data_IF_206224412433
#
_entry.id   IF_206224412433
#
_cell.length_a   1.000
_cell.length_b   1.000
_cell.length_c   1.000
_cell.angle_alpha   90.00
_cell.angle_beta   90.00
_cell.angle_gamma   90.00
#
_symmetry.space_group_name_H-M   'P 1'
#
loop_
_entity.id
_entity.type
_entity.pdbx_description
1 polymer ?
#
# COMPACT_ATOMS: atom_id res chain seq x y z
N UNK A 1 -8.08 -13.03 60.34
CA UNK A 1 -8.21 -13.92 59.12
C UNK A 1 -8.97 -12.89 58.17
N UNK A 2 -7.62 -12.23 57.89
CA UNK A 2 -7.30 -12.02 56.42
C UNK A 2 -6.26 -10.96 55.88
N UNK A 3 -6.35 -12.00 55.36
CA UNK A 3 -4.80 -11.93 54.81
C UNK A 3 -4.29 -11.41 53.17
N UNK A 4 -4.28 -10.53 52.89
CA UNK A 4 -3.51 -9.40 51.66
C UNK A 4 -3.32 -10.22 50.98
N UNK A 5 -4.35 -9.95 49.46
CA UNK A 5 -3.94 -10.33 47.98
C UNK A 5 -3.68 -9.13 47.13
N UNK A 6 -2.42 -8.87 47.65
CA UNK A 6 -2.01 -7.65 46.81
C UNK A 6 -1.66 -8.29 45.74
N UNK A 7 -2.56 -8.84 44.46
CA UNK A 7 -2.18 -8.95 43.22
C UNK A 7 -1.19 -8.44 41.92
N UNK A 8 -0.13 -8.48 42.23
CA UNK A 8 1.00 -8.09 41.55
C UNK A 8 0.62 -8.01 39.92
N UNK A 9 0.01 -6.53 39.27
CA UNK A 9 -0.03 -6.28 37.95
C UNK A 9 0.99 -6.18 37.20
N UNK A 10 1.85 -7.16 37.01
CA UNK A 10 3.09 -6.93 35.97
C UNK A 10 2.39 -5.97 34.56
N UNK A 11 3.25 -4.86 34.32
CA UNK A 11 2.89 -3.76 32.98
C UNK A 11 3.59 -5.01 32.00
N UNK A 12 2.97 -5.12 30.88
CA UNK A 12 3.27 -5.82 29.98
C UNK A 12 3.75 -4.87 28.69
N UNK A 13 5.40 -5.19 28.52
CA UNK A 13 6.09 -4.56 27.97
C UNK A 13 5.92 -4.89 26.28
N UNK A 14 5.00 -3.40 25.86
CA UNK A 14 4.99 -3.71 24.41
C UNK A 14 6.20 -3.44 23.31
N UNK A 15 6.60 -4.79 23.15
CA UNK A 15 7.79 -4.94 21.80
C UNK A 15 7.12 -4.17 20.69
N UNK A 16 7.62 -2.57 20.73
CA UNK A 16 7.28 -2.38 19.60
C UNK A 16 8.71 -2.48 18.37
N UNK A 17 8.49 -3.57 17.36
CA UNK A 17 9.41 -4.05 16.45
C UNK A 17 8.78 -2.74 15.92
N UNK A 18 10.26 -1.97 15.79
CA UNK A 18 10.94 -0.92 14.98
C UNK A 18 11.58 -1.59 13.83
N UNK A 19 10.36 -1.75 12.24
CA UNK A 19 11.31 -2.29 11.59
C UNK A 19 12.18 -0.90 10.89
N UNK A 20 13.30 -0.98 11.20
CA UNK A 20 14.48 -0.08 10.95
C UNK A 20 15.00 -0.52 9.68
N UNK A 21 14.49 0.01 8.42
CA UNK A 21 14.71 0.21 7.39
C UNK A 21 16.32 0.80 7.37
N UNK A 22 17.25 -0.04 7.01
CA UNK A 22 18.88 0.36 7.06
C UNK A 22 18.68 0.67 5.72
N UNK A 23 18.65 2.05 5.10
CA UNK A 23 19.42 2.37 4.38
C UNK A 23 20.75 2.96 4.09
N UNK A 24 21.12 1.56 3.36
CA UNK A 24 23.08 1.88 3.26
C UNK A 24 23.26 3.06 2.21
N UNK A 25 23.75 4.01 3.14
CA UNK A 25 24.57 5.21 2.80
C UNK A 25 25.35 4.42 1.41
N UNK A 26 25.05 4.90 0.41
CA UNK A 26 26.53 5.20 -0.33
C UNK A 26 27.24 6.66 -0.84
N UNK A 27 28.99 5.98 -0.37
CA UNK A 27 29.69 6.76 -0.76
C UNK A 27 29.99 7.60 -0.89
N UNK A 28 29.83 9.21 -1.65
CA UNK A 28 29.88 10.10 -1.85
C UNK A 28 31.50 10.05 -2.50
N UNK A 29 31.26 9.96 -4.12
CA UNK A 29 32.43 9.63 -4.68
C UNK A 29 32.63 11.11 -5.10
N UNK A 30 33.69 11.90 -5.36
CA UNK A 30 34.42 13.24 -5.69
C UNK A 30 34.20 13.36 -6.85
N UNK A 31 34.37 14.65 -7.17
CA UNK A 31 34.02 15.89 -8.19
C UNK A 31 35.29 15.35 -9.19
N UNK A 32 35.04 15.31 -10.56
CA UNK A 32 36.69 15.16 -11.29
C UNK A 32 36.13 16.20 -12.69
N UNK A 33 36.35 17.29 -12.37
CA UNK A 33 36.15 18.77 -13.38
C UNK A 33 37.55 17.90 -14.10
N UNK A 34 37.43 18.14 -15.72
CA UNK A 34 38.00 18.07 -16.55
C UNK A 34 37.70 19.10 -17.98
N UNK A 35 38.21 19.69 -18.03
CA UNK A 35 38.71 20.65 -19.35
C UNK A 35 38.30 19.78 -20.87
N UNK A 36 37.47 20.40 -21.41
CA UNK A 36 37.38 19.53 -22.92
C UNK A 36 37.50 20.37 -23.80
N UNK A 37 37.65 21.34 -24.66
CA UNK A 37 37.83 22.23 -25.91
C UNK A 37 36.20 22.00 -26.80
N UNK A 38 35.87 23.04 -26.86
CA UNK A 38 34.67 23.32 -28.00
C UNK A 38 35.17 23.09 -29.43
N UNK A 39 34.27 22.56 -30.33
CA UNK A 39 34.60 22.96 -31.59
C UNK A 39 33.56 23.76 -32.36
N UNK A 40 33.65 24.67 -32.71
CA UNK A 40 32.79 25.52 -33.38
C UNK A 40 32.07 24.51 -34.67
N UNK A 41 30.70 24.94 -34.92
CA UNK A 41 29.41 24.36 -35.48
C UNK A 41 28.99 25.46 -36.61
N UNK A 42 29.35 25.42 -37.81
CA UNK A 42 29.11 26.65 -38.54
C UNK A 42 27.46 26.70 -38.90
N UNK A 43 26.98 27.98 -38.82
CA UNK A 43 25.54 28.60 -39.11
C UNK A 43 25.48 28.27 -40.45
N UNK A 44 23.82 27.54 -40.47
CA UNK A 44 22.95 27.72 -41.81
C UNK A 44 21.69 28.00 -41.52
N UNK A 45 21.13 28.46 -42.07
CA UNK A 45 19.64 29.36 -42.05
C UNK A 45 18.80 27.95 -42.67
N UNK A 46 17.33 28.75 -42.20
CA UNK A 46 16.12 27.64 -42.03
C UNK A 46 15.32 27.50 -43.37
N UNK A 47 14.95 26.15 -42.92
CA UNK A 47 14.11 25.54 -43.85
C UNK A 47 12.13 25.19 -43.73
N UNK A 48 11.37 26.09 -43.91
CA UNK A 48 10.22 25.96 -43.81
C UNK A 48 9.61 24.51 -44.43
N UNK A 49 8.91 23.79 -43.69
CA UNK A 49 8.00 23.00 -44.54
C UNK A 49 6.98 22.22 -43.34
N UNK A 50 5.99 22.64 -42.97
CA UNK A 50 4.61 21.60 -43.08
C UNK A 50 4.36 20.34 -42.05
N UNK A 51 3.46 20.88 -41.61
CA UNK A 51 2.50 19.81 -41.42
C UNK A 51 2.32 18.88 -39.75
N UNK A 52 1.76 18.70 -39.25
CA UNK A 52 0.29 18.02 -38.72
C UNK A 52 1.08 16.78 -37.92
N UNK A 53 1.02 16.74 -36.64
CA UNK A 53 1.23 15.60 -35.38
C UNK A 53 0.22 16.06 -34.69
N UNK A 54 -1.38 15.29 -34.75
CA UNK A 54 -1.73 14.63 -33.63
C UNK A 54 -1.84 15.26 -32.34
N UNK A 55 -2.50 15.79 -31.87
CA UNK A 55 -3.46 16.49 -30.96
C UNK A 55 -3.75 14.80 -30.28
N UNK A 56 -2.91 14.15 -29.62
CA UNK A 56 -2.95 12.99 -28.90
C UNK A 56 -4.06 13.79 -27.60
N UNK A 57 -5.13 13.32 -28.02
CA UNK A 57 -6.65 13.91 -27.14
C UNK A 57 -6.21 13.44 -25.42
N UNK A 58 -5.91 13.62 -24.73
CA UNK A 58 -5.39 13.21 -23.32
C UNK A 58 -6.81 12.53 -22.81
N UNK A 59 -7.14 11.40 -22.91
CA UNK A 59 -8.34 11.16 -22.43
C UNK A 59 -8.23 11.62 -21.33
N UNK A 60 -9.25 11.70 -20.51
CA UNK A 60 -9.22 11.68 -18.81
C UNK A 60 -8.99 10.46 -18.42
N UNK A 61 -8.46 9.26 -17.34
CA UNK A 61 -8.42 8.29 -17.13
C UNK A 61 -9.68 8.05 -15.99
N UNK A 62 -10.72 8.52 -16.49
CA UNK A 62 -11.94 7.75 -15.69
C UNK A 62 -11.44 6.29 -15.90
N UNK A 63 -10.73 5.10 -15.44
CA UNK A 63 -10.47 3.77 -15.59
C UNK A 63 -11.36 3.53 -14.04
N UNK A 64 -12.27 3.80 -13.90
CA UNK A 64 -13.62 3.30 -13.05
C UNK A 64 -13.83 1.93 -13.45
N UNK A 65 -12.54 0.81 -12.57
CA UNK A 65 -12.37 -0.07 -12.83
C UNK A 65 -13.81 -0.98 -12.01
N UNK A 66 -14.48 -1.68 -13.10
CA UNK A 66 -15.53 -2.04 -12.99
C UNK A 66 -15.57 -2.82 -11.50
N UNK A 67 -16.30 -2.32 -10.77
CA UNK A 67 -16.06 -3.37 -9.27
C UNK A 67 -17.49 -3.87 -9.59
N UNK A 68 -17.03 -5.43 -8.91
CA UNK A 68 -18.73 -6.25 -8.93
C UNK A 68 -19.16 -5.96 -8.25
N UNK A 69 -20.72 -6.24 -8.45
CA UNK A 69 -21.97 -5.26 -7.68
C UNK A 69 -21.59 -5.64 -5.90
N UNK A 70 -21.28 -6.50 -5.47
CA UNK A 70 -20.93 -6.52 -4.20
C UNK A 70 -19.82 -5.88 -3.41
N UNK A 71 -18.56 -5.41 -3.92
CA UNK A 71 -18.12 -4.29 -3.79
C UNK A 71 -17.92 -2.82 -3.83
N UNK A 72 -19.03 -2.68 -4.39
CA UNK A 72 -19.41 -1.23 -4.52
C UNK A 72 -19.92 -0.67 -3.17
N UNK A 73 -19.14 0.39 -2.95
CA UNK A 73 -19.51 0.99 -1.48
C UNK A 73 -21.14 1.27 -1.30
N UNK A 74 -21.77 0.67 -0.96
CA UNK A 74 -23.28 1.50 -0.60
C UNK A 74 -23.11 2.99 -0.31
N UNK A 75 -24.00 4.03 -1.12
CA UNK A 75 -23.62 5.14 -1.48
C UNK A 75 -24.85 5.55 0.17
N UNK A 76 -24.01 6.50 1.33
CA UNK A 76 -24.38 6.52 2.40
C UNK A 76 -25.28 7.77 1.89
N UNK A 77 -26.40 7.60 3.18
CA UNK A 77 -27.26 9.06 3.30
C UNK A 77 -26.80 10.45 3.75
N UNK A 78 -27.15 11.23 3.33
CA UNK A 78 -26.94 12.35 3.63
C UNK A 78 -27.09 12.45 5.48
N UNK A 79 -25.84 12.84 6.85
CA UNK A 79 -26.42 12.65 8.14
C UNK A 79 -26.18 11.37 8.50
N UNK A 80 -26.38 9.96 7.89
CA UNK A 80 -25.77 9.13 8.56
C UNK A 80 -24.68 9.07 9.06
N UNK A 81 -24.32 8.54 10.12
CA UNK A 81 -22.94 8.51 11.09
C UNK A 81 -22.84 7.12 10.98
N UNK A 82 -21.44 7.18 11.05
CA UNK A 82 -20.19 5.53 11.40
C UNK A 82 -20.97 5.29 12.30
N UNK A 83 -21.07 3.43 12.64
CA UNK A 83 -21.73 3.09 13.77
C UNK A 83 -20.39 2.19 14.20
N UNK A 84 -20.74 2.14 15.63
CA UNK A 84 -19.62 1.55 16.24
C UNK A 84 -18.98 0.20 15.54
N UNK A 85 -20.47 -0.77 15.48
CA UNK A 85 -19.98 -1.93 14.36
C UNK A 85 -19.56 -1.69 12.87
N UNK A 86 -19.99 -0.94 12.12
CA UNK A 86 -18.85 -0.53 10.99
C UNK A 86 -17.16 -0.70 11.60
N UNK A 87 -17.23 0.13 12.36
CA UNK A 87 -16.09 0.68 13.12
C UNK A 87 -14.81 -0.39 13.66
N UNK A 88 -16.13 -1.65 14.08
CA UNK A 88 -15.55 -2.76 14.25
C UNK A 88 -14.99 -4.01 13.32
N UNK A 89 -16.07 -4.06 12.37
CA UNK A 89 -15.86 -5.02 11.11
C UNK A 89 -14.57 -4.44 10.11
N UNK A 90 -14.53 -3.29 10.52
CA UNK A 90 -13.61 -2.37 9.22
C UNK A 90 -11.90 -2.91 10.13
N UNK A 91 -12.21 -3.33 11.30
CA UNK A 91 -10.88 -3.64 12.13
C UNK A 91 -10.75 -5.37 11.79
N UNK A 92 -11.95 -5.62 11.90
CA UNK A 92 -11.68 -7.14 11.55
C UNK A 92 -11.27 -7.55 10.33
N UNK A 93 -11.76 -6.55 9.28
CA UNK A 93 -11.14 -6.84 8.08
C UNK A 93 -9.66 -6.09 7.62
N UNK A 94 -8.80 -5.29 8.28
CA UNK A 94 -7.71 -5.27 8.72
C UNK A 94 -6.86 -6.24 9.42
N UNK A 95 -7.58 -6.96 10.39
CA UNK A 95 -6.68 -7.94 11.14
C UNK A 95 -6.66 -8.83 9.87
N UNK A 96 -7.72 -9.40 9.74
CA UNK A 96 -7.72 -10.44 8.21
C UNK A 96 -6.96 -10.43 6.98
N UNK A 97 -6.88 -8.99 6.54
CA UNK A 97 -5.81 -8.96 5.52
C UNK A 97 -4.65 -9.43 6.22
N UNK A 98 -4.08 -9.16 7.61
CA UNK A 98 -2.78 -9.23 7.74
C UNK A 98 -2.68 -10.24 8.27
N UNK A 99 -3.52 -11.54 8.96
CA UNK A 99 -3.46 -12.53 8.86
C UNK A 99 -3.17 -13.47 7.53
N UNK A 100 -3.41 -13.15 6.35
CA UNK A 100 -3.41 -13.77 5.19
C UNK A 100 -1.80 -13.45 4.89
N UNK A 101 -1.29 -11.93 4.79
CA UNK A 101 -0.14 -11.78 4.57
C UNK A 101 0.85 -12.37 5.19
N UNK A 102 0.59 -12.47 6.55
CA UNK A 102 1.12 -13.22 7.21
C UNK A 102 1.79 -15.07 6.97
N UNK A 103 0.35 -15.40 6.46
CA UNK A 103 0.28 -17.01 5.73
C UNK A 103 0.90 -17.05 4.50
N UNK A 104 0.53 -15.62 3.70
CA UNK A 104 1.32 -16.04 2.26
C UNK A 104 2.49 -16.02 2.50
N UNK A 105 3.34 -15.23 3.56
CA UNK A 105 4.56 -14.94 3.53
C UNK A 105 5.37 -16.53 4.15
N UNK A 106 4.88 -17.28 4.91
CA UNK A 106 5.29 -18.41 5.36
C UNK A 106 5.19 -19.32 4.75
N UNK A 107 4.59 -19.06 3.80
CA UNK A 107 4.81 -20.53 2.53
C UNK A 107 5.21 -20.18 1.49
N UNK A 108 6.33 -18.44 1.45
CA UNK A 108 7.13 -17.97 0.25
C UNK A 108 7.85 -19.26 -0.24
N UNK A 109 8.25 -20.67 0.53
CA UNK A 109 9.23 -21.42 -0.56
C UNK A 109 8.43 -22.72 -0.85
N UNK A 110 7.23 -22.73 -0.60
CA UNK A 110 6.31 -23.76 -1.08
C UNK A 110 6.61 -24.19 -2.40
N UNK A 111 6.49 -25.65 -2.47
CA UNK A 111 6.64 -26.34 -4.01
C UNK A 111 5.59 -25.89 -5.11
N UNK A 112 6.31 -25.94 -5.94
CA UNK A 112 5.28 -24.92 -7.45
C UNK A 112 3.90 -26.04 -6.95
N UNK A 113 3.53 -26.70 -7.55
CA UNK A 113 2.28 -27.67 -7.35
C UNK A 113 1.59 -27.23 -6.08
N UNK A 114 1.79 -26.93 -4.93
CA UNK A 114 1.05 -26.45 -3.54
C UNK A 114 1.12 -24.83 -4.25
N UNK A 115 1.45 -23.97 -5.20
CA UNK A 115 0.97 -22.94 -4.97
C UNK A 115 -0.40 -22.18 -5.17
N UNK A 116 -0.96 -23.24 -5.59
CA UNK A 116 -2.37 -22.95 -5.87
C UNK A 116 -3.26 -22.79 -4.34
N UNK A 117 -2.98 -23.05 -3.82
CA UNK A 117 -3.62 -22.79 -2.28
C UNK A 117 -3.33 -21.31 -1.93
N UNK A 118 -1.57 -21.48 -2.37
CA UNK A 118 -1.71 -19.79 -1.53
C UNK A 118 -2.18 -18.27 -2.73
N UNK A 119 -2.23 -18.59 -4.15
CA UNK A 119 -2.74 -17.69 -4.84
C UNK A 119 -4.24 -17.33 -4.31
N UNK A 120 -4.85 -18.56 -3.86
CA UNK A 120 -6.04 -18.33 -3.33
C UNK A 120 -6.26 -17.13 -2.02
N UNK A 121 -5.15 -17.18 -1.14
CA UNK A 121 -4.80 -16.56 -0.02
C UNK A 121 -4.21 -15.12 -0.54
N UNK A 122 -3.68 -14.83 -1.67
CA UNK A 122 -3.34 -13.84 -2.29
C UNK A 122 -4.38 -13.50 -2.57
N UNK A 123 -5.12 -13.63 -3.48
CA UNK A 123 -6.52 -13.20 -4.33
C UNK A 123 -7.21 -12.54 -2.95
N UNK A 124 -7.38 -13.04 -2.01
CA UNK A 124 -7.77 -12.78 -0.77
C UNK A 124 -7.57 -11.75 -0.06
N UNK A 125 -6.17 -11.69 0.20
CA UNK A 125 -6.13 -10.54 0.89
C UNK A 125 -5.83 -9.19 -0.39
N UNK A 126 -5.63 -9.33 -1.56
CA UNK A 126 -5.48 -8.07 -3.23
C UNK A 126 -7.29 -7.90 -2.78
N UNK A 127 -8.30 -8.47 -2.50
CA UNK A 127 -9.82 -8.07 -2.30
C UNK A 127 -9.98 -7.58 -0.99
N UNK A 128 -9.00 -8.37 0.35
CA UNK A 128 -9.31 -7.33 1.45
C UNK A 128 -8.75 -5.57 1.35
N UNK A 129 -7.93 -6.10 0.84
CA UNK A 129 -7.05 -4.44 0.43
C UNK A 129 -7.65 -3.22 -0.25
N UNK A 130 -8.30 -3.44 -1.33
CA UNK A 130 -9.16 -2.76 -2.12
C UNK A 130 -10.90 -2.47 -1.30
N UNK A 131 -11.53 -3.69 -0.52
CA UNK A 131 -12.57 -3.02 0.11
C UNK A 131 -11.76 -2.38 1.48
N UNK A 132 -10.85 -2.63 1.90
CA UNK A 132 -10.22 -1.43 3.23
C UNK A 132 -9.77 -0.16 2.75
N UNK A 133 -9.17 -0.13 1.36
CA UNK A 133 -9.06 1.35 0.73
C UNK A 133 -10.51 2.22 0.05
N UNK A 134 -11.31 1.30 -0.23
CA UNK A 134 -12.77 1.86 -1.06
C UNK A 134 -13.58 2.00 0.42
N UNK A 135 -13.66 1.29 1.54
CA UNK A 135 -14.32 2.18 3.22
C UNK A 135 -13.28 3.33 3.16
N UNK A 136 -12.50 3.59 3.46
CA UNK A 136 -11.72 4.40 3.45
C UNK A 136 -11.97 5.47 2.98
N UNK A 137 -12.36 5.44 1.57
CA UNK A 137 -12.57 6.66 0.61
C UNK A 137 -14.40 6.92 0.45
N UNK A 138 -14.72 6.04 1.25
CA UNK A 138 -16.13 6.19 1.31
C UNK A 138 -16.54 6.88 2.14
N UNK A 139 -15.99 6.91 3.25
CA UNK A 139 -15.81 7.35 4.60
C UNK A 139 -14.90 8.87 4.78
N UNK A 140 -14.45 9.34 3.39
CA UNK A 140 -13.78 10.52 4.01
C UNK A 140 -14.57 12.02 3.82
N UNK A 141 -15.69 11.85 4.87
CA UNK A 141 -16.60 13.22 4.77
C UNK A 141 -16.29 13.58 6.14
N UNK A 142 -16.42 15.17 6.96
CA UNK A 142 -16.16 15.25 8.35
C UNK A 142 -17.63 14.72 8.96
N UNK A 143 -18.95 14.64 7.97
CA UNK A 143 -20.07 14.99 8.28
C UNK A 143 -20.61 13.67 8.56
N UNK A 144 -19.85 11.94 8.44
CA UNK A 144 -20.02 11.18 8.79
C UNK A 144 -19.44 10.92 10.66
N UNK A 145 -18.79 11.59 11.23
CA UNK A 145 -17.92 11.65 12.12
C UNK A 145 -18.79 12.08 13.55
N UNK A 146 -18.95 11.69 14.48
CA UNK A 146 -19.33 12.36 15.73
C UNK A 146 -18.83 13.48 16.17
N UNK A 147 -17.39 13.25 16.07
CA UNK A 147 -16.45 14.53 16.72
C UNK A 147 -15.13 14.74 15.49
N UNK A 148 -14.59 16.11 16.05
CA UNK A 148 -13.67 15.95 15.48
C UNK A 148 -12.27 15.38 15.53
N UNK A 149 -12.27 14.52 16.47
CA UNK A 149 -11.24 13.79 17.24
C UNK A 149 -11.26 12.82 16.51
N UNK A 150 -12.35 12.14 16.20
CA UNK A 150 -12.82 10.61 15.63
C UNK A 150 -12.08 10.98 13.83
N UNK A 151 -12.68 11.95 13.46
CA UNK A 151 -12.21 12.39 12.38
C UNK A 151 -10.96 11.90 11.83
N UNK A 152 -10.14 13.26 13.03
CA UNK A 152 -8.45 13.46 12.85
C UNK A 152 -7.91 11.76 13.30
N UNK A 153 -8.55 10.81 14.21
CA UNK A 153 -7.82 9.52 14.18
C UNK A 153 -7.94 8.70 12.75
N UNK A 154 -8.97 9.21 12.27
CA UNK A 154 -10.23 8.41 10.87
C UNK A 154 -8.48 8.78 9.75
N UNK A 155 -8.25 9.72 9.62
CA UNK A 155 -7.30 10.77 8.98
C UNK A 155 -5.95 10.04 9.15
N UNK A 156 -5.87 9.97 10.55
CA UNK A 156 -4.30 8.43 11.12
C UNK A 156 -4.24 7.59 10.06
N UNK A 157 -5.42 6.65 10.47
CA UNK A 157 -5.74 5.77 9.72
C UNK A 157 -5.35 5.71 7.77
N UNK A 158 -6.39 6.59 7.32
CA UNK A 158 -6.17 6.91 6.20
C UNK A 158 -4.70 7.24 5.21
N UNK A 159 -4.19 7.46 6.35
CA UNK A 159 -2.51 8.22 5.88
C UNK A 159 -2.09 6.81 5.50
N UNK A 160 -2.36 6.23 6.52
CA UNK A 160 -1.34 5.06 7.06
C UNK A 160 -1.35 4.01 5.74
N UNK A 161 -3.46 3.92 5.80
CA UNK A 161 -3.13 2.53 4.70
C UNK A 161 -3.75 3.33 2.98
N UNK A 162 -4.14 4.62 2.63
CA UNK A 162 -3.08 4.92 1.51
C UNK A 162 -1.77 5.34 1.43
N UNK A 163 -1.25 5.34 2.06
CA UNK A 163 0.62 5.01 2.04
C UNK A 163 0.92 3.92 0.90
N UNK A 164 1.76 4.40 0.00
CA UNK A 164 2.51 3.58 -1.14
C UNK A 164 3.08 2.16 -0.58
N UNK A 165 3.74 1.13 -1.66
CA UNK A 165 4.55 0.56 -1.10
C UNK A 165 3.70 -0.71 -0.26
N UNK A 166 2.57 -0.66 -0.29
CA UNK A 166 1.43 -2.04 0.13
C UNK A 166 1.73 -2.78 -0.44
N UNK A 167 2.21 -4.62 -0.73
CA UNK A 167 2.11 -5.76 -1.34
C UNK A 167 0.90 -5.94 -1.52
N UNK A 168 0.88 -5.60 -3.05
CA UNK A 168 -0.72 -6.48 -4.29
C UNK A 168 0.19 -8.26 -4.48
N UNK A 169 0.30 -9.01 -3.43
CA UNK A 169 0.37 -10.70 -3.50
C UNK A 169 0.60 -10.86 -4.91
N UNK A 170 -0.43 -10.98 -6.02
CA UNK A 170 -1.12 -11.56 -7.06
C UNK A 170 0.22 -11.07 -8.34
N UNK A 171 0.37 -9.49 -8.07
CA UNK A 171 1.43 -8.82 -8.52
C UNK A 171 2.96 -8.99 -8.61
N UNK A 172 3.40 -9.49 -7.37
CA UNK A 172 4.65 -9.53 -6.70
C UNK A 172 4.19 -10.88 -5.48
N UNK A 173 4.12 -11.75 -6.29
CA UNK A 173 3.93 -12.87 -5.87
C UNK A 173 5.08 -13.59 -4.65
N UNK A 174 5.41 -14.11 -3.38
CA UNK A 174 5.96 -14.38 -1.92
C UNK A 174 7.23 -15.59 -3.19
N UNK A 175 7.01 -16.24 -3.77
CA UNK A 175 8.24 -17.03 -4.51
C UNK A 175 9.56 -16.28 -5.30
N UNK A 176 8.96 -14.90 -5.70
CA UNK A 176 9.72 -13.96 -6.93
C UNK A 176 10.94 -14.01 -5.86
N UNK A 177 11.02 -13.12 -5.09
CA UNK A 177 11.93 -13.29 -3.88
C UNK A 177 13.03 -14.08 -3.28
N UNK A 178 12.41 -15.50 -3.29
CA UNK A 178 12.92 -16.52 -2.63
C UNK A 178 13.88 -17.17 -3.97
N UNK A 179 13.23 -17.16 -5.31
CA UNK A 179 14.19 -17.71 -6.62
C UNK A 179 15.02 -16.89 -6.97
N UNK A 180 15.04 -15.37 -6.57
CA UNK A 180 16.16 -14.60 -6.78
C UNK A 180 17.14 -15.21 -5.75
N UNK A 181 16.66 -14.65 -4.70
CA UNK A 181 17.89 -15.39 -3.55
C UNK A 181 18.49 -16.64 -4.02
N UNK A 182 17.78 -17.84 -4.29
CA UNK A 182 18.23 -19.14 -4.80
C UNK A 182 19.63 -18.78 -5.74
N UNK A 183 19.11 -18.27 -6.85
CA UNK A 183 20.17 -17.57 -8.43
C UNK A 183 20.93 -17.02 -7.74
N UNK A 184 21.43 -16.08 -6.31
CA UNK A 184 22.46 -15.12 -6.12
C UNK A 184 23.52 -15.90 -5.34
N UNK A 185 22.90 -16.95 -4.56
CA UNK A 185 23.55 -17.92 -3.91
C UNK A 185 24.55 -18.74 -4.10
N UNK A 186 24.57 -19.16 -5.73
CA UNK A 186 25.15 -20.42 -6.53
C UNK A 186 26.64 -19.51 -7.26
#
# INVERSE_FOLDING_TARGET
MFHELEDTVKPLQHRRSSWSIKQKLLPSRLSRSRNGSVPSIPSMAPILSHSSRLTKSLRPITEAAETKPGDAPTARASGQKITAEEVKEFRELIRYRYSLDVDIWSLRHVKVFQRDIVYEKMRKSDAALRKIQNTIRTWDKREYFTSDREFRNFQEVKKRVLQSGKREWMNHPPWEEAELERYYDQ
#
